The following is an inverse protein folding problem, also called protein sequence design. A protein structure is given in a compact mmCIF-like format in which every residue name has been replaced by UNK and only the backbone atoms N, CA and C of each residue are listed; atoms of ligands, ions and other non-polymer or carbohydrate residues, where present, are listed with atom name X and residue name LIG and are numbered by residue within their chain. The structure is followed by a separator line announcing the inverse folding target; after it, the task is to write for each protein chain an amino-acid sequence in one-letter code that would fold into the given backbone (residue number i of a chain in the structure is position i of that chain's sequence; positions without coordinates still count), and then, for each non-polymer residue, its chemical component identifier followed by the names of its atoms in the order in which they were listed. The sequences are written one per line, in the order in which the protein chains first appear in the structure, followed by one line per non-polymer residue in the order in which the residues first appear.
data_IF_319987562061
#
_entry.id   IF_319987562061
#
_cell.length_a   1.000
_cell.length_b   1.000
_cell.length_c   1.000
_cell.angle_alpha   90.00
_cell.angle_beta   90.00
_cell.angle_gamma   90.00
#
_symmetry.space_group_name_H-M   'P 1'
#
loop_
_entity.id
_entity.type
_entity.pdbx_description
1 polymer ?
#
# COMPACT_ATOMS: atom_id res chain seq x y z
N UNK A 1 -26.50 -27.69 -2.84
CA UNK A 1 -26.15 -26.01 -2.66
C UNK A 1 -26.78 -25.89 -1.43
N UNK A 2 -26.15 -25.23 -0.21
CA UNK A 2 -24.75 -24.35 -0.86
C UNK A 2 -24.49 -23.48 0.36
N UNK A 3 -23.31 -23.23 0.38
CA UNK A 3 -22.72 -21.60 1.38
C UNK A 3 -22.94 -21.71 2.55
N UNK A 4 -21.46 -22.10 2.94
CA UNK A 4 -21.04 -22.24 4.68
C UNK A 4 -19.63 -21.99 4.80
N UNK A 5 -18.92 -20.98 4.32
CA UNK A 5 -17.99 -20.44 4.74
C UNK A 5 -18.11 -18.47 4.38
N UNK A 6 -18.77 -17.93 4.70
CA UNK A 6 -18.76 -16.40 4.70
C UNK A 6 -18.33 -16.46 6.27
N UNK A 7 -17.01 -15.57 6.25
CA UNK A 7 -16.48 -15.00 7.35
C UNK A 7 -17.63 -13.61 7.60
N UNK A 8 -17.49 -13.87 8.91
CA UNK A 8 -18.05 -12.61 9.79
C UNK A 8 -18.00 -11.20 8.52
N UNK A 9 -19.41 -10.55 8.73
CA UNK A 9 -19.47 -9.41 7.49
C UNK A 9 -18.92 -8.37 7.87
N UNK A 10 -18.08 -8.10 9.18
CA UNK A 10 -17.03 -6.78 10.27
C UNK A 10 -16.28 -7.24 8.80
N UNK A 11 -15.25 -8.93 8.99
CA UNK A 11 -13.97 -9.43 8.72
C UNK A 11 -14.12 -9.02 7.36
N UNK A 12 -15.01 -8.83 6.18
CA UNK A 12 -14.77 -8.68 4.71
C UNK A 12 -14.18 -7.00 4.24
N UNK A 13 -15.18 -6.37 5.52
CA UNK A 13 -15.38 -4.64 5.43
C UNK A 13 -13.85 -4.52 5.73
N UNK A 14 -13.04 -5.04 6.78
CA UNK A 14 -11.55 -4.87 6.92
C UNK A 14 -10.99 -5.39 5.99
N UNK A 15 -10.83 -6.49 5.45
CA UNK A 15 -10.18 -6.59 4.48
C UNK A 15 -10.69 -6.05 3.43
N UNK A 16 -11.76 -5.26 3.06
CA UNK A 16 -11.73 -4.58 2.18
C UNK A 16 -11.21 -2.81 2.02
N UNK A 17 -10.63 -3.03 3.36
CA UNK A 17 -10.52 -1.55 3.70
C UNK A 17 -8.86 -1.42 3.88
N UNK A 18 -8.71 -2.75 4.21
CA UNK A 18 -6.83 -3.25 3.87
C UNK A 18 -5.97 -3.28 2.18
N UNK A 19 -7.53 -3.29 1.58
CA UNK A 19 -7.33 -3.49 0.29
C UNK A 19 -7.21 -2.19 -0.62
N UNK A 20 -7.92 -1.44 -0.26
CA UNK A 20 -7.93 0.19 -0.56
C UNK A 20 -6.67 0.64 0.09
N UNK A 21 -5.97 0.45 1.37
CA UNK A 21 -5.32 1.39 1.71
C UNK A 21 -3.88 0.75 0.69
N UNK A 22 -3.96 -0.34 0.11
CA UNK A 22 -2.64 -1.20 -0.33
C UNK A 22 -2.37 -0.66 -1.80
N UNK A 23 -3.93 -0.01 -1.93
CA UNK A 23 -4.44 0.51 -3.60
C UNK A 23 -3.93 1.96 -3.11
N UNK A 24 -3.89 2.82 -2.53
CA UNK A 24 -3.72 4.00 -2.26
C UNK A 24 -2.42 4.08 -1.84
N UNK A 25 -1.74 3.40 -1.52
CA UNK A 25 -0.10 3.24 -1.17
C UNK A 25 0.66 3.08 -2.41
N UNK A 26 0.38 2.21 -2.94
CA UNK A 26 0.30 1.79 -4.74
C UNK A 26 0.27 2.80 -5.55
N UNK A 27 -0.91 3.35 -5.25
CA UNK A 27 -1.07 4.88 -6.43
C UNK A 27 -0.05 6.12 -5.81
N UNK A 28 0.30 6.42 -4.45
CA UNK A 28 1.07 7.37 -4.04
C UNK A 28 2.50 7.13 -4.59
N UNK A 29 2.62 6.07 -4.86
CA UNK A 29 4.38 5.48 -4.70
C UNK A 29 4.47 5.44 -6.87
N UNK A 30 3.10 4.79 -7.71
CA UNK A 30 2.67 5.06 -9.07
C UNK A 30 2.90 6.69 -9.19
N UNK A 31 1.98 7.82 -8.54
CA UNK A 31 2.44 9.32 -8.60
C UNK A 31 3.60 9.70 -8.87
N UNK A 32 4.68 9.41 -7.70
CA UNK A 32 5.93 9.76 -7.70
C UNK A 32 6.78 8.91 -8.82
N UNK A 33 6.37 7.83 -8.86
CA UNK A 33 7.02 7.14 -10.20
C UNK A 33 6.81 8.08 -11.38
N UNK A 34 6.00 8.03 -11.78
CA UNK A 34 5.46 8.96 -13.04
C UNK A 34 5.59 10.36 -12.94
N UNK A 35 6.23 11.07 -11.48
CA UNK A 35 6.94 12.55 -11.90
C UNK A 35 8.27 11.87 -11.81
N UNK A 36 8.67 10.90 -11.63
CA UNK A 36 10.18 10.87 -11.62
C UNK A 36 10.15 10.88 -13.15
N UNK A 37 9.58 9.62 -13.65
CA UNK A 37 10.21 9.83 -15.66
C UNK A 37 9.95 11.15 -16.15
N UNK A 38 8.64 12.03 -15.61
CA UNK A 38 8.93 13.27 -15.70
C UNK A 38 9.92 14.17 -16.34
N UNK A 39 10.01 14.44 -14.75
CA UNK A 39 11.17 15.25 -14.55
C UNK A 39 12.61 14.54 -14.66
N UNK A 40 13.15 13.28 -14.96
CA UNK A 40 13.88 12.35 -14.52
C UNK A 40 15.30 12.71 -13.76
N UNK A 41 15.80 13.05 -13.81
CA UNK A 41 17.44 13.10 -12.97
C UNK A 41 17.06 15.01 -12.46
N UNK A 42 15.92 15.70 -12.90
CA UNK A 42 15.67 16.93 -11.79
C UNK A 42 14.48 16.48 -10.86
N UNK A 43 14.40 15.62 -11.01
CA UNK A 43 13.11 14.79 -9.82
C UNK A 43 14.14 14.81 -8.58
N UNK A 44 13.52 15.38 -7.42
CA UNK A 44 13.79 15.44 -6.07
C UNK A 44 12.37 14.49 -5.27
N UNK A 45 13.02 13.54 -3.94
CA UNK A 45 11.48 13.31 -3.52
C UNK A 45 10.77 14.44 -2.65
N UNK A 46 9.45 14.81 -2.73
CA UNK A 46 8.94 15.76 -1.68
C UNK A 46 9.35 15.23 -0.54
N UNK A 47 9.50 16.15 0.32
CA UNK A 47 9.55 16.05 2.03
C UNK A 47 8.07 15.49 2.56
N UNK A 48 7.19 15.61 1.90
CA UNK A 48 6.09 15.72 2.66
C UNK A 48 4.78 15.53 1.58
N UNK A 49 3.45 14.51 1.48
CA UNK A 49 2.34 13.82 0.48
C UNK A 49 1.78 15.65 0.73
N UNK A 50 1.93 16.46 1.03
CA UNK A 50 0.78 18.00 0.54
C UNK A 50 0.57 18.17 -0.34
N UNK A 51 1.05 17.94 -1.24
CA UNK A 51 0.89 18.33 -3.19
C UNK A 51 -0.22 16.73 -3.46
N UNK A 52 -0.14 15.49 -2.74
CA UNK A 52 -1.10 14.28 -3.11
C UNK A 52 -2.43 14.20 -2.45
N UNK A 53 -3.25 14.30 -3.23
CA UNK A 53 -4.86 14.16 -2.33
C UNK A 53 -5.23 12.91 -1.23
N UNK A 54 -4.23 11.89 -2.38
CA UNK A 54 -4.44 10.79 -1.59
C UNK A 54 -3.63 10.37 -0.57
N UNK A 55 -3.24 11.56 0.70
CA UNK A 55 -2.62 11.33 2.09
C UNK A 55 -3.35 10.93 2.74
N UNK A 56 -5.13 10.70 3.14
CA UNK A 56 -5.35 10.30 4.03
C UNK A 56 -6.56 9.19 3.23
N UNK A 57 -6.67 7.74 4.08
CA UNK A 57 -7.15 6.72 3.99
C UNK A 57 -8.77 7.43 4.37
N UNK A 58 -9.55 7.00 2.61
CA UNK A 58 -10.95 7.42 2.38
C UNK A 58 -12.12 6.84 3.32
N UNK A 59 -11.74 5.61 3.74
CA UNK A 59 -12.56 4.81 4.99
C UNK A 59 -12.06 5.23 6.50
N UNK A 60 -10.71 5.32 6.29
CA UNK A 60 -10.75 5.76 7.80
C UNK A 60 -10.41 7.58 8.24
N UNK A 61 -10.26 7.69 7.40
CA UNK A 61 -9.94 9.43 7.28
C UNK A 61 -8.41 9.23 8.17
N UNK A 62 -7.56 8.46 8.32
CA UNK A 62 -6.66 8.47 8.83
C UNK A 62 -5.46 8.73 7.86
N UNK A 63 -4.45 10.11 7.95
CA UNK A 63 -3.33 10.17 7.00
C UNK A 63 -2.15 9.19 6.67
N UNK A 64 -1.92 8.51 5.57
CA UNK A 64 -0.77 7.74 5.27
C UNK A 64 0.37 8.70 6.08
N UNK A 65 1.53 8.15 6.90
CA UNK A 65 2.55 8.53 7.20
C UNK A 65 3.67 8.21 6.14
N UNK A 66 4.23 9.37 5.79
CA UNK A 66 5.02 9.62 4.58
C UNK A 66 7.03 9.81 5.36
N UNK A 67 7.22 8.90 4.70
CA UNK A 67 8.65 9.57 5.54
C UNK A 67 9.76 8.66 4.64
N UNK A 68 10.81 10.11 3.82
CA UNK A 68 11.77 10.34 2.80
C UNK A 68 13.03 9.37 3.65
N UNK A 69 13.41 7.97 3.26
CA UNK A 69 14.90 7.13 3.71
C UNK A 69 15.81 7.89 2.84
N UNK A 70 16.01 8.42 1.77
CA UNK A 70 16.64 8.73 0.75
C UNK A 70 16.50 9.52 -0.60
N UNK A 71 17.47 9.67 -1.02
CA UNK A 71 17.19 10.79 -2.42
C UNK A 71 16.06 9.90 -3.38
N UNK A 72 16.00 8.43 -3.75
CA UNK A 72 15.28 8.22 -3.97
C UNK A 72 14.07 7.43 -3.53
N UNK A 73 14.70 6.91 -2.14
CA UNK A 73 13.55 5.79 -1.49
C UNK A 73 12.59 6.78 -0.48
N UNK A 74 11.72 6.10 0.00
CA UNK A 74 10.60 6.47 1.04
C UNK A 74 9.82 5.45 1.47
N UNK A 75 9.46 5.31 2.28
CA UNK A 75 8.59 4.71 3.30
C UNK A 75 7.43 5.11 3.36
N UNK A 76 6.18 4.52 2.90
CA UNK A 76 4.58 4.81 3.77
C UNK A 76 4.40 3.89 4.58
N UNK A 77 3.78 4.41 6.05
CA UNK A 77 2.98 3.48 6.43
C UNK A 77 1.65 3.68 6.71
N UNK A 78 0.95 2.59 6.73
CA UNK A 78 -0.27 1.92 7.08
C UNK A 78 -0.59 1.66 8.25
N UNK A 79 -1.86 1.82 8.75
CA UNK A 79 -2.66 0.89 10.04
C UNK A 79 -3.33 0.24 9.25
N UNK A 80 -3.31 -1.39 8.90
CA UNK A 80 -3.95 -2.51 8.72
C UNK A 80 -5.23 -2.61 10.02
N UNK A 81 -6.48 -3.30 9.34
CA UNK A 81 -7.16 -3.64 10.28
C UNK A 81 -7.14 -5.59 10.58
N UNK A 82 -6.29 -6.07 9.57
CA UNK A 82 -6.70 -7.65 8.95
C UNK A 82 -5.08 -7.72 8.99
N UNK A 83 -4.77 -9.15 9.47
CA UNK A 83 -3.54 -10.12 9.00
C UNK A 83 -3.33 -10.44 7.48
N UNK A 84 -2.55 -10.33 6.66
CA UNK A 84 -2.91 -10.76 5.58
C UNK A 84 -2.15 -11.92 5.58
N UNK A 85 -1.14 -12.66 6.43
CA UNK A 85 -0.59 -13.85 6.90
C UNK A 85 -1.74 -15.02 6.93
N UNK A 86 -3.15 -14.37 7.61
CA UNK A 86 -3.57 -15.36 8.41
C UNK A 86 -4.89 -15.25 6.89
N UNK A 87 -5.53 -14.50 6.17
CA UNK A 87 -5.70 -14.54 5.32
C UNK A 87 -5.29 -14.95 4.27
N UNK A 88 -4.34 -16.19 3.34
CA UNK A 88 -3.51 -16.24 2.36
C UNK A 88 -4.72 -15.90 1.25
N UNK A 89 -3.98 -14.42 0.88
CA UNK A 89 -4.92 -14.50 -0.42
C UNK A 89 -4.13 -14.75 -1.92
N UNK A 90 -4.33 -15.51 -1.70
CA UNK A 90 -3.92 -16.77 -2.76
C UNK A 90 -2.82 -17.15 -3.09
N UNK A 91 -2.57 -18.66 -3.18
CA UNK A 91 -1.71 -19.39 -3.33
C UNK A 91 -0.29 -18.82 -3.12
N UNK A 92 0.55 -18.38 -2.02
CA UNK A 92 1.69 -17.24 -1.77
C UNK A 92 3.11 -18.27 -2.24
N UNK A 93 3.05 -18.76 -2.44
CA UNK A 93 4.63 -19.36 -3.46
C UNK A 93 4.84 -19.24 -4.23
N UNK A 94 4.70 -18.51 -5.10
CA UNK A 94 5.08 -18.37 -6.70
C UNK A 94 4.62 -16.58 -6.89
N UNK A 95 4.39 -15.93 -6.27
CA UNK A 95 4.79 -14.37 -6.74
C UNK A 95 5.68 -13.51 -5.41
N UNK A 96 6.93 -14.00 -5.45
CA UNK A 96 7.51 -12.50 -4.97
C UNK A 96 7.20 -10.95 -4.80
N UNK A 97 6.55 -10.72 -5.99
CA UNK A 97 5.71 -9.30 -5.55
C UNK A 97 4.53 -9.21 -4.35
N UNK A 98 3.72 -10.32 -4.74
CA UNK A 98 2.85 -10.31 -3.64
C UNK A 98 3.33 -10.34 -2.10
N UNK A 99 4.09 -11.05 -1.90
CA UNK A 99 5.15 -11.06 -0.44
C UNK A 99 5.25 -10.03 0.01
N UNK A 100 5.75 -8.88 -1.04
CA UNK A 100 5.89 -7.35 -0.05
C UNK A 100 4.83 -6.38 0.14
N UNK A 101 3.53 -7.02 -0.34
CA UNK A 101 2.82 -6.64 0.33
C UNK A 101 1.93 -7.14 1.20
N UNK A 102 2.57 -8.25 2.06
CA UNK A 102 2.37 -8.93 3.12
C UNK A 102 2.21 -7.52 4.10
N UNK A 103 0.37 -7.67 5.32
CA UNK A 103 1.19 -6.58 6.10
C UNK A 103 0.50 -7.22 7.27
N UNK A 104 1.14 -7.28 8.51
CA UNK A 104 0.73 -7.62 10.06
C UNK A 104 -0.53 -7.12 10.41
N UNK A 105 -1.69 -7.45 11.36
CA UNK A 105 -2.66 -6.31 11.47
C UNK A 105 -1.91 -5.43 12.39
N UNK A 106 -2.42 -3.87 12.48
CA UNK A 106 -1.59 -2.95 12.93
C UNK A 106 -0.93 -2.11 12.35
N UNK A 107 -0.27 -1.17 12.72
CA UNK A 107 0.72 -0.22 11.79
C UNK A 107 2.42 -1.27 11.18
N UNK A 108 1.95 -1.22 9.57
CA UNK A 108 2.91 -1.29 8.87
C UNK A 108 3.51 -0.51 8.00
N UNK A 109 4.99 -0.29 7.83
CA UNK A 109 5.75 0.21 6.93
C UNK A 109 6.14 -0.19 5.85
N UNK A 110 6.02 0.24 4.49
CA UNK A 110 6.51 -0.43 3.01
C UNK A 110 6.83 0.69 3.12
N UNK A 111 8.56 0.07 2.20
CA UNK A 111 9.29 0.96 1.95
C UNK A 111 9.21 1.11 0.28
N UNK A 112 9.56 2.08 -0.43
CA UNK A 112 9.45 2.26 -2.17
C UNK A 112 10.63 2.97 -2.92
N UNK A 113 10.48 2.37 -3.91
CA UNK A 113 11.55 3.28 -4.86
C UNK A 113 11.47 3.83 -5.62
N UNK A 114 11.60 5.46 -6.17
CA UNK A 114 10.54 6.17 -6.51
C UNK A 114 10.99 5.73 -8.16
N UNK A 115 12.26 5.02 -8.41
CA UNK A 115 12.94 4.74 -9.83
C UNK A 115 12.24 3.31 -9.72
N UNK A 116 11.93 2.42 -9.04
CA UNK A 116 11.47 1.12 -9.36
C UNK A 116 9.15 0.94 -8.93
N UNK A 117 9.43 0.32 -10.30
CA UNK A 117 7.81 0.30 -10.47
C UNK A 117 6.63 -0.10 -9.70
N UNK A 118 6.01 0.60 -8.49
CA UNK A 118 5.08 -0.67 -7.40
C UNK A 118 4.76 -1.40 -8.42
N UNK A 119 4.72 -2.37 -8.65
CA UNK A 119 3.59 -3.95 -9.30
C UNK A 119 2.76 -4.12 -8.00
N UNK A 120 1.58 -3.57 -8.21
CA UNK A 120 0.48 -4.07 -6.78
C UNK A 120 -0.19 -5.23 -7.33
N UNK A 121 0.13 -6.46 -7.15
CA UNK A 121 -0.25 -7.90 -7.58
C UNK A 121 -1.37 -8.01 -6.59
N UNK A 122 -2.71 -8.62 -7.22
CA UNK A 122 -3.89 -8.45 -6.71
C UNK A 122 -4.59 -9.72 -6.84
#
# INVERSE_FOLDING_TARGET
MGFWVIGTPGRQREIAADRQRLQDVGEIAQRLHEQYLTEGDSFELPATLDAIELRNDPLTSQPYEYARLGDRDFELCATFDTDSSTHRLSNQDSNPDAARWQHPEGRHCFEFDVTEYPTLVY
#
